data_IF_900330388386
#
_entry.id   IF_900330388386
#
_cell.length_a   1.000
_cell.length_b   1.000
_cell.length_c   1.000
_cell.angle_alpha   90.00
_cell.angle_beta   90.00
_cell.angle_gamma   90.00
#
_symmetry.space_group_name_H-M   'P 1'
#
loop_
_entity.id
_entity.type
_entity.pdbx_description
1 polymer ?
#
# COMPACT_ATOMS: atom_id res chain seq x y z
N UNK A 1 -16.74 4.76 7.91
CA UNK A 1 -16.82 3.20 7.91
C UNK A 1 -15.89 2.81 7.27
N UNK A 2 -15.44 1.60 7.95
CA UNK A 2 -14.66 0.42 7.66
C UNK A 2 -15.22 -0.47 6.48
N UNK A 3 -14.68 -0.51 5.67
CA UNK A 3 -14.99 -1.51 4.49
C UNK A 3 -14.52 -3.13 4.88
N UNK A 4 -15.05 -4.13 5.09
CA UNK A 4 -14.62 -5.45 5.80
C UNK A 4 -15.12 -5.90 4.85
N UNK A 5 -14.26 -7.17 4.52
CA UNK A 5 -14.36 -8.57 3.48
C UNK A 5 -13.94 -8.17 2.48
N UNK A 6 -12.62 -7.40 2.21
CA UNK A 6 -12.69 -6.77 1.17
C UNK A 6 -10.84 -7.49 0.66
N UNK A 7 -10.40 -8.03 1.55
CA UNK A 7 -9.82 -8.83 1.27
C UNK A 7 -8.11 -8.32 1.19
N UNK A 8 -8.20 -7.14 1.16
CA UNK A 8 -6.85 -6.11 1.07
C UNK A 8 -6.32 -5.85 2.25
N UNK A 9 -6.51 -6.22 3.35
CA UNK A 9 -6.09 -5.92 4.55
C UNK A 9 -5.39 -7.46 5.02
N UNK A 10 -3.52 -7.05 5.17
CA UNK A 10 -3.31 -8.02 5.64
C UNK A 10 -1.98 -8.28 4.32
N UNK A 11 -2.48 -7.52 3.43
CA UNK A 11 -1.34 -7.94 2.11
C UNK A 11 -0.30 -6.74 2.01
N UNK A 12 1.11 -7.55 2.21
CA UNK A 12 2.14 -7.25 1.62
C UNK A 12 2.82 -6.86 0.43
N UNK A 13 3.13 -5.62 0.19
CA UNK A 13 3.31 -5.58 -1.08
C UNK A 13 4.55 -4.39 -1.27
N UNK A 14 5.44 -4.21 -1.90
CA UNK A 14 6.38 -3.64 -2.64
C UNK A 14 5.95 -1.83 -2.70
N UNK A 15 6.58 -0.89 -2.02
CA UNK A 15 5.76 0.20 -1.98
C UNK A 15 5.61 1.12 -3.49
N UNK A 16 6.18 0.66 -4.41
CA UNK A 16 6.48 0.93 -6.04
C UNK A 16 5.77 0.45 -6.49
N UNK A 17 5.61 -0.76 -6.91
CA UNK A 17 4.32 -1.41 -7.66
C UNK A 17 3.31 -1.34 -6.82
N UNK A 18 2.99 -1.29 -5.39
CA UNK A 18 1.80 -0.70 -4.66
C UNK A 18 1.22 0.63 -5.25
N UNK A 19 2.33 1.60 -5.35
CA UNK A 19 2.03 3.03 -5.64
C UNK A 19 1.40 3.24 -7.30
N UNK A 20 2.37 1.96 -8.16
CA UNK A 20 1.90 2.18 -9.42
C UNK A 20 0.49 1.91 -9.92
N UNK A 21 0.20 0.45 -8.96
CA UNK A 21 -1.19 0.09 -9.52
C UNK A 21 -2.41 0.92 -8.63
N UNK A 22 -1.93 1.72 -7.50
CA UNK A 22 -3.29 2.56 -7.09
C UNK A 22 -3.37 3.37 -7.90
N UNK A 23 -2.28 3.95 -8.78
CA UNK A 23 -2.81 5.44 -9.31
C UNK A 23 -3.05 4.70 -10.71
N UNK A 24 -3.15 4.03 -11.53
CA UNK A 24 -3.79 3.30 -12.26
C UNK A 24 -5.12 3.04 -12.66
N UNK A 25 -5.51 2.69 -11.05
CA UNK A 25 -7.27 2.25 -10.41
C UNK A 25 -7.13 3.76 -9.89
N UNK A 26 -7.34 5.14 -10.57
CA UNK A 26 -7.44 6.16 -10.29
C UNK A 26 -7.11 6.77 -8.59
N UNK A 27 -6.56 5.89 -7.54
CA UNK A 27 -6.05 6.20 -6.35
C UNK A 27 -4.91 7.15 -6.14
N UNK A 28 -4.77 8.21 -5.58
CA UNK A 28 -3.65 9.19 -5.03
C UNK A 28 -3.25 9.09 -3.65
N UNK A 29 -1.26 8.75 -4.08
CA UNK A 29 -1.06 8.97 -2.61
C UNK A 29 -1.12 10.45 -2.27
N UNK A 30 -1.51 10.61 -1.15
CA UNK A 30 -2.17 11.60 -0.46
C UNK A 30 -0.80 12.15 0.33
N UNK A 31 -0.50 13.34 0.04
CA UNK A 31 0.79 14.50 0.46
C UNK A 31 0.81 14.33 2.02
N UNK A 32 1.01 13.63 3.07
CA UNK A 32 1.05 13.50 4.66
C UNK A 32 2.82 12.65 4.08
N UNK A 33 3.50 13.64 4.16
CA UNK A 33 5.32 13.10 4.68
C UNK A 33 5.23 12.41 6.28
N UNK A 34 5.20 10.88 5.56
CA UNK A 34 5.00 9.95 6.91
C UNK A 34 6.14 8.62 6.39
N UNK A 35 6.97 8.57 7.06
CA UNK A 35 7.91 7.79 6.77
C UNK A 35 7.75 6.20 6.62
N UNK A 36 6.55 5.88 8.01
CA UNK A 36 6.12 4.85 8.74
C UNK A 36 4.82 4.09 7.41
N UNK A 37 4.19 5.15 6.55
CA UNK A 37 2.75 5.14 6.27
C UNK A 37 2.75 5.76 5.07
N UNK A 38 1.78 5.05 4.44
CA UNK A 38 1.23 5.44 2.99
C UNK A 38 -0.22 5.53 2.99
N UNK A 39 -0.92 6.65 2.46
CA UNK A 39 -2.09 7.24 2.71
C UNK A 39 -2.47 6.96 0.54
N UNK A 40 -3.16 6.08 0.26
CA UNK A 40 -3.91 6.52 -0.89
C UNK A 40 -5.80 6.87 -0.96
N UNK A 41 -5.70 7.69 -1.09
CA UNK A 41 -7.28 8.24 -1.56
C UNK A 41 -7.66 8.21 -3.08
N UNK A 42 -9.13 7.88 -3.33
CA UNK A 42 -9.96 7.58 -4.51
C UNK A 42 -10.83 8.50 -3.74
N UNK A 43 -11.26 9.87 -4.51
CA UNK A 43 -12.36 11.03 -4.52
C UNK A 43 -13.82 9.96 -5.24
N UNK A 44 -14.52 10.54 -4.72
CA UNK A 44 -16.18 10.28 -5.33
C UNK A 44 -16.77 11.30 -5.11
N UNK A 45 -17.37 11.89 -6.32
CA UNK A 45 -18.45 12.84 -5.99
C UNK A 45 -19.39 12.63 -5.55
N UNK A 46 -20.44 13.28 -4.68
CA UNK A 46 -21.78 12.92 -4.25
C UNK A 46 -22.67 13.74 -4.61
N UNK A 47 -23.88 13.93 -5.09
CA UNK A 47 -24.79 13.76 -5.57
C UNK A 47 -25.35 15.04 -4.56
N UNK A 48 -25.04 15.58 -3.35
CA UNK A 48 -25.10 16.60 -2.50
C UNK A 48 -24.58 17.74 -2.59
N UNK A 49 -24.56 19.02 -2.66
CA UNK A 49 -23.57 19.97 -2.45
C UNK A 49 -22.54 19.58 -1.46
N UNK A 50 -21.56 20.27 -1.76
CA UNK A 50 -20.80 20.31 -0.64
C UNK A 50 -20.08 19.18 0.19
N UNK A 51 -20.59 17.64 -0.39
CA UNK A 51 -20.21 16.30 0.00
C UNK A 51 -19.31 15.98 -0.45
N UNK A 52 -18.36 15.50 -0.12
CA UNK A 52 -17.37 14.71 -0.93
C UNK A 52 -17.08 12.99 -0.09
N UNK A 53 -16.64 11.71 -0.70
CA UNK A 53 -16.89 10.79 -0.46
C UNK A 53 -15.21 10.11 -0.64
N UNK A 54 -14.38 9.78 -0.07
CA UNK A 54 -13.18 9.65 -0.04
C UNK A 54 -13.40 7.92 0.30
N UNK A 55 -12.50 7.14 -0.44
CA UNK A 55 -12.20 5.50 -0.36
C UNK A 55 -11.12 6.04 0.07
N UNK A 56 -10.46 5.44 1.28
CA UNK A 56 -8.67 5.43 1.65
C UNK A 56 -8.61 3.75 1.67
N UNK A 57 -7.72 3.91 1.21
CA UNK A 57 -6.47 2.19 1.70
C UNK A 57 -5.38 3.11 2.59
N UNK A 58 -5.03 2.39 3.12
CA UNK A 58 -3.64 2.85 4.02
C UNK A 58 -2.98 1.55 4.38
N UNK A 59 -1.45 1.73 4.58
CA UNK A 59 -0.70 0.61 4.83
C UNK A 59 0.29 1.17 5.59
N UNK A 60 0.90 1.04 6.32
CA UNK A 60 2.39 1.18 7.12
C UNK A 60 3.79 -0.06 6.86
N UNK A 61 4.79 0.72 6.40
CA UNK A 61 6.08 0.21 6.31
C UNK A 61 6.17 -1.04 7.33
N UNK A 62 6.74 -2.16 7.14
CA UNK A 62 7.04 -3.40 7.62
C UNK A 62 8.53 -3.54 7.94
N UNK A 63 9.18 -2.70 7.02
CA UNK A 63 10.34 -2.99 6.88
C UNK A 63 10.84 -1.91 5.35
N UNK A 64 12.00 -1.47 5.17
CA UNK A 64 12.47 -0.40 4.42
C UNK A 64 11.71 1.08 4.57
N UNK A 65 12.35 2.28 3.85
CA UNK A 65 11.67 3.17 4.08
C UNK A 65 10.95 3.81 2.89
N UNK A 66 9.89 4.67 2.84
CA UNK A 66 9.23 4.85 2.11
C UNK A 66 9.42 6.08 0.99
N UNK A 67 10.32 7.15 1.84
CA UNK A 67 10.68 8.31 0.93
C UNK A 67 11.59 7.07 0.24
N UNK A 68 12.95 6.35 0.47
CA UNK A 68 13.52 5.88 -0.35
C UNK A 68 13.17 5.10 -2.00
N UNK A 69 11.54 4.74 -1.41
CA UNK A 69 11.03 3.62 -1.95
C UNK A 69 11.33 2.60 -2.19
N UNK A 70 11.92 1.72 -1.08
CA UNK A 70 12.12 0.08 -0.96
C UNK A 70 11.35 0.11 0.28
N UNK A 71 10.17 0.23 0.83
CA UNK A 71 9.06 -0.04 1.80
C UNK A 71 8.63 -1.35 1.10
N UNK A 72 8.42 -2.39 2.05
CA UNK A 72 7.33 -3.24 1.98
C UNK A 72 6.03 -2.75 2.80
N UNK A 73 5.06 -2.64 2.20
CA UNK A 73 3.95 -2.29 2.90
C UNK A 73 2.73 -2.97 3.69
N UNK A 74 2.61 -3.09 4.35
CA UNK A 74 1.22 -3.77 5.40
C UNK A 74 -0.04 -3.09 5.18
N UNK A 75 -0.72 -3.70 3.98
CA UNK A 75 -2.11 -2.83 3.90
C UNK A 75 -3.16 -3.03 4.90
N UNK A 76 -3.76 -2.22 5.45
CA UNK A 76 -4.94 -1.92 6.53
C UNK A 76 -6.33 -1.96 5.78
N UNK A 77 -7.04 -2.11 6.59
CA UNK A 77 -8.93 -2.39 6.15
C UNK A 77 -8.98 -0.63 5.79
N UNK A 78 -9.61 -0.82 4.16
CA UNK A 78 -9.90 0.52 3.49
C UNK A 78 -10.95 0.91 4.47
N UNK A 79 -11.03 2.41 4.11
CA UNK A 79 -11.96 3.29 4.65
C UNK A 79 -12.67 4.04 3.44
N UNK A 80 -14.58 4.30 4.12
CA UNK A 80 -15.23 4.88 3.73
C UNK A 80 -15.30 6.16 4.42
N UNK A 81 -14.73 7.63 3.82
CA UNK A 81 -14.97 8.66 4.60
C UNK A 81 -15.74 9.34 3.84
N UNK A 82 -16.42 10.33 4.74
CA UNK A 82 -17.38 11.45 3.90
C UNK A 82 -16.61 12.76 4.17
N UNK A 83 -16.12 13.90 3.34
CA UNK A 83 -15.73 15.59 3.59
C UNK A 83 -17.16 16.15 3.39
N UNK A 84 -17.40 17.34 4.52
CA UNK A 84 -18.53 17.62 4.55
C UNK A 84 -17.48 19.54 4.55
N UNK A 85 -17.56 19.89 3.19
CA UNK A 85 -16.95 21.47 3.51
C UNK A 85 -17.88 22.08 4.06
N UNK A 86 -17.18 23.15 5.40
CA UNK A 86 -15.52 23.46 5.22
C UNK A 86 -15.20 22.74 6.67
N UNK A 87 -15.93 21.22 6.92
CA UNK A 87 -16.01 20.97 8.38
C UNK A 87 -14.82 19.87 8.68
N UNK A 88 -14.40 19.19 7.75
CA UNK A 88 -13.75 18.14 7.25
C UNK A 88 -13.99 16.95 6.95
N UNK A 89 -12.96 16.03 7.18
CA UNK A 89 -13.35 14.46 6.94
C UNK A 89 -13.99 13.90 7.75
N UNK A 90 -15.20 13.45 8.08
CA UNK A 90 -15.60 12.30 9.42
C UNK A 90 -15.51 10.51 8.54
N UNK A 91 -15.05 9.96 9.94
CA UNK A 91 -15.10 8.52 9.65
C UNK A 91 -15.71 7.69 10.59
N UNK A 92 -16.59 7.82 10.21
CA UNK A 92 -17.86 6.90 11.39
C UNK A 92 -18.61 5.84 10.87
N UNK A 93 -18.83 5.03 11.62
CA UNK A 93 -20.38 4.12 11.35
C UNK A 93 -21.95 4.82 11.20
N UNK A 94 -21.72 6.01 11.69
CA UNK A 94 -23.00 6.75 12.02
C UNK A 94 -23.58 7.62 10.74
N UNK A 95 -22.50 7.48 9.64
CA UNK A 95 -22.63 8.52 8.62
C UNK A 95 -23.95 7.93 7.68
N UNK A 96 -24.40 7.04 7.69
CA UNK A 96 -25.80 6.54 7.23
C UNK A 96 -25.80 6.54 5.73
N UNK A 97 -24.03 6.20 5.18
CA UNK A 97 -23.79 5.96 3.33
C UNK A 97 -24.50 4.83 2.95
N UNK A 98 -25.18 5.51 1.55
CA UNK A 98 -26.24 4.08 1.58
C UNK A 98 -25.17 2.93 0.45
N UNK A 99 -26.32 2.10 0.47
CA UNK A 99 -25.86 0.76 0.04
C UNK A 99 -25.66 0.90 -1.65
N UNK A 100 -25.67 2.00 -2.09
CA UNK A 100 -25.23 1.89 -3.47
C UNK A 100 -23.64 2.33 -3.02
N UNK A 101 -23.43 3.59 -2.74
CA UNK A 101 -22.23 3.90 -2.14
C UNK A 101 -21.06 2.99 -2.07
N UNK A 102 -21.46 2.13 -0.64
CA UNK A 102 -21.20 0.97 -0.25
C UNK A 102 -20.24 -0.14 -1.11
N UNK A 103 -21.54 -0.17 -2.25
CA UNK A 103 -21.04 -1.08 -3.54
C UNK A 103 -19.91 -0.54 -4.40
N UNK A 104 -20.47 0.42 -4.46
CA UNK A 104 -18.97 0.87 -5.67
C UNK A 104 -17.83 1.24 -5.00
N UNK A 105 -18.00 1.48 -3.66
CA UNK A 105 -16.49 1.62 -2.95
C UNK A 105 -15.89 -0.07 -2.92
N UNK A 106 -16.39 -0.96 -2.62
CA UNK A 106 -16.15 -2.61 -2.71
C UNK A 106 -15.55 -2.60 -3.49
N UNK A 107 -16.56 -2.26 -5.16
CA UNK A 107 -16.04 -2.68 -6.12
C UNK A 107 -14.82 -1.94 -6.83
N UNK A 108 -14.61 -0.82 -6.71
CA UNK A 108 -13.47 -0.32 -6.85
C UNK A 108 -11.91 -0.49 -6.03
N UNK A 109 -12.08 -0.91 -4.66
CA UNK A 109 -10.97 -1.60 -3.90
C UNK A 109 -11.00 -2.94 -4.07
N UNK A 110 -11.94 -3.78 -4.76
CA UNK A 110 -11.52 -4.75 -5.14
C UNK A 110 -10.54 -4.98 -7.07
N UNK A 111 -11.05 -3.88 -8.00
CA UNK A 111 -10.12 -3.84 -8.67
C UNK A 111 -8.15 -3.64 -8.29
N UNK A 112 -8.37 -3.11 -7.17
CA UNK A 112 -6.43 -3.02 -6.89
C UNK A 112 -6.46 -4.52 -6.09
N UNK A 113 -7.33 -5.42 -5.26
CA UNK A 113 -7.10 -6.23 -4.48
C UNK A 113 -6.65 -7.80 -5.43
N UNK A 114 -7.03 -8.08 -6.50
CA UNK A 114 -6.73 -9.05 -7.59
C UNK A 114 -5.08 -8.90 -7.84
N UNK A 115 -4.47 -7.57 -8.35
CA UNK A 115 -3.68 -7.31 -8.50
C UNK A 115 -2.67 -7.65 -7.44
N UNK A 116 -2.93 -6.77 -6.62
CA UNK A 116 -2.11 -6.58 -5.37
C UNK A 116 -2.03 -8.16 -4.61
N UNK A 117 -2.89 -9.17 -4.73
CA UNK A 117 -2.76 -10.32 -4.41
C UNK A 117 -1.67 -11.21 -4.98
N UNK A 118 -1.13 -10.59 -6.27
CA UNK A 118 -0.10 -11.38 -6.72
C UNK A 118 1.37 -10.62 -6.77
N UNK A 119 1.75 -9.36 -6.37
CA UNK A 119 2.96 -9.44 -5.72
C UNK A 119 2.94 -9.63 -4.03
N UNK A 120 1.88 -9.89 -3.18
CA UNK A 120 1.93 -10.63 -1.93
C UNK A 120 2.60 -11.78 -2.09
N UNK A 121 2.10 -12.55 -3.28
CA UNK A 121 2.72 -13.90 -3.15
C UNK A 121 4.60 -13.84 -3.83
N UNK A 122 4.54 -12.85 -4.24
CA UNK A 122 5.91 -12.49 -4.11
C UNK A 122 7.05 -12.10 -3.17
N UNK A 123 7.91 -13.10 -2.55
CA UNK A 123 8.74 -12.66 -2.16
C UNK A 123 9.61 -11.29 -2.30
N UNK A 124 9.43 -9.72 -1.71
CA UNK A 124 10.53 -9.08 -2.11
C UNK A 124 11.57 -9.65 -2.22
N UNK A 125 12.17 -9.02 -3.40
CA UNK A 125 13.72 -8.97 -3.57
C UNK A 125 14.43 -9.20 -2.19
N UNK A 126 14.62 -7.65 -1.72
CA UNK A 126 15.41 -7.68 -0.78
C UNK A 126 15.28 -8.33 0.40
N UNK A 127 14.18 -8.81 0.39
CA UNK A 127 13.68 -9.92 1.54
C UNK A 127 14.61 -11.42 1.20
N UNK A 128 14.30 -12.07 0.10
CA UNK A 128 15.11 -13.17 -0.43
C UNK A 128 16.56 -12.71 0.07
N UNK A 129 16.94 -11.76 -0.43
CA UNK A 129 18.57 -11.05 -0.37
C UNK A 129 19.21 -11.55 0.83
N UNK A 130 17.91 -10.26 1.79
CA UNK A 130 18.29 -10.21 3.54
C UNK A 130 18.49 -12.12 4.18
N UNK A 131 17.34 -12.93 3.75
CA UNK A 131 17.11 -14.15 4.51
C UNK A 131 18.48 -15.17 3.35
N UNK A 132 18.56 -15.00 2.39
CA UNK A 132 20.11 -15.82 1.65
C UNK A 132 20.83 -15.05 2.32
N UNK A 133 21.52 -14.08 2.58
CA UNK A 133 22.87 -14.07 3.42
C UNK A 133 22.72 -13.90 4.97
N UNK A 134 21.68 -14.37 5.51
CA UNK A 134 21.55 -14.99 7.17
C UNK A 134 21.60 -16.08 6.90
N UNK A 135 21.33 -16.96 5.78
CA UNK A 135 21.29 -18.02 5.87
C UNK A 135 22.92 -18.46 5.67
N UNK A 136 23.61 -17.70 4.75
CA UNK A 136 24.95 -18.27 4.05
C UNK A 136 25.78 -17.98 5.37
N UNK A 137 25.53 -16.66 5.89
CA UNK A 137 26.57 -16.72 7.55
C UNK A 137 26.25 -17.91 8.55
N UNK A 138 24.79 -18.14 8.45
CA UNK A 138 25.07 -19.24 9.80
C UNK A 138 25.06 -20.31 8.86
N UNK A 139 25.32 -20.59 8.10
CA UNK A 139 26.11 -21.97 7.30
C UNK A 139 27.80 -22.13 6.81
N UNK A 140 28.21 -20.21 7.25
CA UNK A 140 29.41 -20.22 6.89
C UNK A 140 29.91 -20.61 5.55
N UNK A 141 29.02 -20.58 4.91
CA UNK A 141 29.44 -20.49 2.75
C UNK A 141 29.68 -18.47 2.33
N UNK A 142 30.95 -18.79 2.46
CA UNK A 142 31.42 -18.11 1.74
C UNK A 142 31.75 -17.56 0.03
N UNK A 143 31.00 -18.39 -0.37
CA UNK A 143 30.62 -18.52 -2.02
C UNK A 143 29.64 -17.39 -1.96
N UNK A 144 28.44 -17.76 -1.45
CA UNK A 144 27.42 -17.10 -1.61
C UNK A 144 27.44 -15.34 -1.06
N UNK A 145 28.33 -15.40 -0.20
CA UNK A 145 28.42 -14.32 1.08
C UNK A 145 29.52 -13.46 -0.27
N UNK A 146 30.23 -13.63 -0.93
CA UNK A 146 31.22 -13.06 -1.94
C UNK A 146 30.53 -12.75 -3.14
N UNK A 147 29.24 -13.31 -3.63
CA UNK A 147 28.51 -13.60 -4.52
C UNK A 147 27.65 -12.16 -4.23
N UNK A 148 26.79 -12.10 -2.78
CA UNK A 148 25.85 -10.93 -2.34
C UNK A 148 26.67 -9.79 -2.27
N UNK A 149 28.12 -9.85 -1.85
CA UNK A 149 28.31 -8.93 -1.70
C UNK A 149 29.38 -8.21 -3.41
N UNK A 150 29.66 -8.78 -4.05
CA UNK A 150 29.45 -8.35 -5.45
C UNK A 150 28.25 -8.01 -5.76
N UNK A 151 27.39 -8.33 -5.81
CA UNK A 151 25.94 -7.97 -6.59
C UNK A 151 25.82 -6.32 -5.40
N UNK A 152 25.62 -6.33 -4.89
CA UNK A 152 25.78 -4.92 -3.94
C UNK A 152 26.81 -3.94 -4.51
N UNK A 153 28.12 -4.40 -4.71
CA UNK A 153 29.03 -3.32 -5.43
C UNK A 153 28.44 -3.29 -6.64
N UNK A 154 27.71 -3.02 -7.24
CA UNK A 154 27.72 -3.00 -8.81
C UNK A 154 27.52 -1.79 -9.15
N UNK A 155 28.49 -0.75 -9.88
CA UNK A 155 28.70 0.88 -10.01
C UNK A 155 27.24 1.54 -10.80
N UNK A 156 26.18 0.22 -11.75
CA UNK A 156 25.19 0.66 -12.64
C UNK A 156 24.22 1.19 -11.91
N UNK A 157 24.15 1.48 -10.40
CA UNK A 157 23.11 2.17 -9.93
C UNK A 157 23.15 3.78 -9.30
N UNK A 158 24.69 3.99 -9.44
CA UNK A 158 24.92 5.44 -9.21
C UNK A 158 25.24 6.79 -10.53
N UNK A 159 23.44 7.28 -10.79
CA UNK A 159 23.29 7.91 -11.80
C UNK A 159 22.05 8.31 -11.31
#
# INVERSE_FOLDING_TARGET
>A
MKLEGTGIDGLMVDFRPLTDLMERNGFILGGSWDYERVTYDYKLNAPEKNITYYIRIQGYAVEGDVDKGDAVIRLLPPLLGRHYYPHGVEYGEQEGFSTGIIQKAKGLVQKVVEPAKKYHNQVPEHVVLERLTRWAEENQNQEVLEKMKELSSNPDQRK
#
